data_IF_364446809922
#
_entry.id   IF_364446809922
#
_cell.length_a   1.000
_cell.length_b   1.000
_cell.length_c   1.000
_cell.angle_alpha   90.00
_cell.angle_beta   90.00
_cell.angle_gamma   90.00
#
_symmetry.space_group_name_H-M   'P 1'
#
loop_
_entity.id
_entity.type
_entity.pdbx_description
1 polymer ?
#
# COMPACT_ATOMS: atom_id res chain seq x y z
N UNK A 1 -13.26 6.47 22.87
CA UNK A 1 -13.78 7.73 22.98
C UNK A 1 -13.87 8.57 23.83
N UNK A 2 -12.67 9.69 23.86
CA UNK A 2 -12.41 10.14 24.90
C UNK A 2 -13.23 11.56 24.97
N UNK A 3 -13.56 11.80 26.11
CA UNK A 3 -14.27 12.99 26.40
C UNK A 3 -14.16 14.48 25.94
N UNK A 4 -14.43 15.38 24.79
CA UNK A 4 -14.44 16.55 24.79
C UNK A 4 -14.06 17.27 25.80
N UNK A 5 -12.36 17.52 25.89
CA UNK A 5 -11.98 18.56 26.99
C UNK A 5 -11.57 20.04 26.47
N UNK A 6 -12.91 20.36 27.41
CA UNK A 6 -13.47 21.78 27.52
C UNK A 6 -12.68 22.99 28.43
N UNK A 7 -12.25 23.97 27.36
CA UNK A 7 -11.30 25.16 28.37
C UNK A 7 -11.91 26.18 28.17
N UNK A 8 -12.12 26.75 29.63
CA UNK A 8 -13.10 27.80 29.39
C UNK A 8 -12.16 28.95 29.89
N UNK A 9 -12.28 30.76 29.41
CA UNK A 9 -11.63 31.64 29.87
C UNK A 9 -12.51 32.85 30.53
N UNK A 10 -12.00 33.52 31.66
CA UNK A 10 -13.50 34.09 31.61
C UNK A 10 -12.66 35.65 32.47
N UNK A 11 -13.25 36.69 32.24
CA UNK A 11 -12.65 37.93 32.10
C UNK A 11 -13.68 38.97 32.59
N UNK A 12 -13.37 40.13 33.37
CA UNK A 12 -14.59 40.92 33.85
C UNK A 12 -14.32 42.26 32.89
N UNK A 13 -13.67 42.17 31.85
CA UNK A 13 -14.07 43.31 30.62
C UNK A 13 -13.89 42.34 28.84
N UNK A 14 -14.87 42.37 28.25
CA UNK A 14 -14.92 41.49 26.84
C UNK A 14 -13.86 41.66 26.34
N UNK A 15 -13.05 42.81 26.14
CA UNK A 15 -11.76 42.82 25.65
C UNK A 15 -10.86 41.85 26.29
N UNK A 16 -10.37 42.07 26.98
CA UNK A 16 -9.43 40.85 28.02
C UNK A 16 -9.88 39.40 27.64
N UNK A 17 -11.14 39.08 27.76
CA UNK A 17 -11.38 38.18 27.73
C UNK A 17 -11.45 37.47 26.41
N UNK A 18 -11.91 38.31 25.32
CA UNK A 18 -11.18 38.27 23.86
C UNK A 18 -9.38 37.95 23.63
N UNK A 19 -8.86 38.66 24.40
CA UNK A 19 -7.35 38.48 24.07
C UNK A 19 -6.92 36.92 24.99
N UNK A 20 -7.46 37.33 26.30
CA UNK A 20 -7.41 35.61 26.57
C UNK A 20 -7.96 34.46 25.88
N UNK A 21 -8.91 34.67 25.09
CA UNK A 21 -9.65 33.16 24.48
C UNK A 21 -8.58 33.30 22.80
N UNK A 22 -8.11 34.40 22.69
CA UNK A 22 -7.34 34.28 21.40
C UNK A 22 -5.56 33.93 22.11
N UNK A 23 -5.30 33.88 23.12
CA UNK A 23 -3.82 33.17 23.24
C UNK A 23 -4.41 31.65 24.12
N UNK A 24 -5.31 31.64 24.40
CA UNK A 24 -5.89 30.12 25.13
C UNK A 24 -5.91 29.33 23.74
N UNK A 25 -6.53 30.01 22.55
CA UNK A 25 -6.61 29.03 21.51
C UNK A 25 -5.46 28.96 20.68
N UNK A 26 -4.02 30.01 20.58
CA UNK A 26 -2.84 30.04 20.20
C UNK A 26 -1.78 28.96 20.94
N UNK A 27 -2.43 29.06 21.95
CA UNK A 27 -1.93 27.38 23.27
C UNK A 27 -2.38 26.41 22.68
N UNK A 28 -3.55 26.23 22.61
CA UNK A 28 -4.14 24.67 22.55
C UNK A 28 -3.78 24.87 20.91
N UNK A 29 -3.64 25.25 19.85
CA UNK A 29 -2.84 25.34 18.42
C UNK A 29 -1.66 24.81 18.43
N UNK A 30 -0.93 25.49 19.47
CA UNK A 30 0.23 24.93 19.50
C UNK A 30 0.72 23.68 20.41
N UNK A 31 0.25 23.02 21.42
CA UNK A 31 -0.04 22.01 21.37
C UNK A 31 -0.35 21.26 20.72
N UNK A 32 -1.34 21.52 19.71
CA UNK A 32 -1.52 20.34 18.47
C UNK A 32 -0.30 20.27 17.34
N UNK A 33 0.39 21.66 16.90
CA UNK A 33 0.82 21.39 15.80
C UNK A 33 2.30 21.29 16.44
N UNK A 34 2.88 20.47 16.98
CA UNK A 34 4.69 20.40 16.77
C UNK A 34 5.06 19.83 16.03
N UNK A 35 3.70 18.92 15.24
CA UNK A 35 4.25 17.74 14.63
C UNK A 35 4.00 17.70 12.97
N UNK A 36 2.67 18.16 12.69
CA UNK A 36 2.07 18.24 11.67
C UNK A 36 1.13 19.60 11.25
N UNK A 37 2.11 20.47 10.32
CA UNK A 37 1.50 21.71 9.66
C UNK A 37 0.38 21.42 8.21
N UNK A 38 -0.24 22.06 7.96
CA UNK A 38 -1.12 22.33 6.70
C UNK A 38 -0.12 22.84 5.18
N UNK A 39 0.87 23.34 5.74
CA UNK A 39 1.97 23.90 4.90
C UNK A 39 3.20 23.13 4.73
N UNK A 40 3.08 22.14 4.98
CA UNK A 40 4.26 20.78 5.08
C UNK A 40 4.24 20.25 3.68
N UNK A 41 5.21 20.05 2.88
CA UNK A 41 5.57 19.84 1.74
C UNK A 41 4.66 18.02 1.83
N UNK A 42 4.06 17.60 0.73
CA UNK A 42 3.12 16.22 0.88
C UNK A 42 4.21 15.20 0.77
N UNK A 43 5.00 15.03 0.45
CA UNK A 43 6.09 14.04 1.28
C UNK A 43 6.28 13.84 2.26
N UNK A 44 6.54 14.75 2.94
CA UNK A 44 6.55 14.54 4.82
C UNK A 44 5.21 13.80 5.12
N UNK A 45 4.30 15.19 4.64
CA UNK A 45 2.83 14.03 5.29
C UNK A 45 2.74 12.53 5.12
N UNK A 46 3.08 12.39 3.50
CA UNK A 46 3.17 10.64 2.70
C UNK A 46 3.82 10.06 4.38
N UNK A 47 5.08 10.14 4.23
CA UNK A 47 6.07 9.53 5.43
C UNK A 47 5.33 9.85 6.67
N UNK A 48 4.76 11.29 7.52
CA UNK A 48 4.41 10.96 8.69
C UNK A 48 2.78 9.92 8.53
N UNK A 49 2.15 9.94 7.57
CA UNK A 49 1.13 9.31 7.58
C UNK A 49 1.33 7.46 7.54
N UNK A 50 2.33 6.95 6.73
CA UNK A 50 2.69 5.85 6.37
C UNK A 50 3.23 4.92 7.46
N UNK A 51 4.44 5.96 8.05
CA UNK A 51 4.92 5.85 9.69
C UNK A 51 3.85 5.66 10.88
N UNK A 52 3.00 6.40 10.61
CA UNK A 52 2.12 6.53 12.31
C UNK A 52 0.55 5.99 12.27
N UNK A 53 0.28 5.37 10.91
CA UNK A 53 -1.03 5.25 10.40
C UNK A 53 -1.22 3.93 9.94
N UNK A 54 -0.05 3.53 8.90
CA UNK A 54 -0.46 2.28 8.13
C UNK A 54 0.61 1.31 8.51
N UNK A 55 1.87 1.62 8.55
CA UNK A 55 2.82 0.43 8.84
C UNK A 55 2.78 0.04 10.01
N UNK A 56 1.95 -0.02 11.24
CA UNK A 56 1.70 -0.87 11.74
C UNK A 56 0.51 -1.83 11.70
N UNK A 57 -0.39 -1.23 10.45
CA UNK A 57 -1.71 -2.30 10.58
C UNK A 57 -1.21 -3.36 9.30
N UNK A 58 -0.54 -2.97 8.98
CA UNK A 58 -0.49 -3.88 7.19
C UNK A 58 1.06 -4.67 7.34
N UNK A 59 0.58 -5.86 7.08
CA UNK A 59 1.73 -6.75 6.69
C UNK A 59 2.69 -6.02 6.05
N UNK A 60 4.11 -7.18 6.53
CA UNK A 60 5.78 -6.49 5.64
C UNK A 60 5.61 -6.67 4.11
N UNK A 61 4.77 -7.14 3.18
CA UNK A 61 4.61 -7.58 1.93
C UNK A 61 4.06 -6.32 1.49
N UNK A 62 3.15 -5.76 1.93
CA UNK A 62 2.02 -4.77 1.89
C UNK A 62 3.05 -3.49 2.05
N UNK A 63 3.74 -3.27 3.46
CA UNK A 63 4.39 -1.83 3.36
C UNK A 63 5.27 -1.96 2.54
N UNK A 64 6.19 -3.32 1.87
CA UNK A 64 7.39 -2.93 1.08
C UNK A 64 6.54 -2.89 -0.31
N UNK A 65 5.57 -2.68 -0.27
CA UNK A 65 4.61 -2.10 -2.00
C UNK A 65 4.11 -0.32 -1.51
N UNK A 66 3.78 -0.53 -0.10
CA UNK A 66 3.40 1.22 0.04
C UNK A 66 5.35 2.08 0.42
N UNK A 67 6.12 1.72 0.43
CA UNK A 67 7.28 2.38 0.38
C UNK A 67 7.90 2.48 -0.84
N UNK A 68 7.81 1.62 -1.95
CA UNK A 68 7.93 1.46 -2.91
C UNK A 68 7.56 2.60 -3.57
N UNK A 69 5.93 2.67 -3.70
CA UNK A 69 4.83 3.73 -4.40
C UNK A 69 5.03 4.96 -3.57
N UNK A 70 5.32 5.26 -2.56
CA UNK A 70 5.41 6.19 -1.57
C UNK A 70 7.06 7.29 -2.44
N UNK A 71 8.37 6.40 -1.54
CA UNK A 71 9.65 6.68 -1.96
C UNK A 71 10.31 6.91 -3.12
N UNK A 72 9.41 5.95 -4.07
CA UNK A 72 10.24 5.81 -5.21
C UNK A 72 9.42 6.84 -6.58
N UNK A 73 8.23 6.58 -6.10
CA UNK A 73 7.68 7.25 -7.35
C UNK A 73 6.57 8.95 -7.07
N UNK A 74 6.26 8.90 -5.74
CA UNK A 74 5.11 9.56 -5.39
C UNK A 74 6.26 10.91 -4.70
N UNK A 75 6.95 10.92 -3.72
CA UNK A 75 7.53 12.00 -3.26
C UNK A 75 8.61 12.89 -3.97
N UNK A 76 9.53 12.15 -4.96
CA UNK A 76 10.63 12.06 -6.08
C UNK A 76 9.68 13.46 -6.63
N UNK A 77 8.34 13.26 -7.29
CA UNK A 77 7.64 13.70 -8.50
C UNK A 77 7.15 15.25 -7.78
N UNK A 78 6.27 14.57 -6.51
CA UNK A 78 5.29 15.74 -6.16
C UNK A 78 5.25 16.21 -5.40
N UNK A 79 6.07 15.28 -4.45
CA UNK A 79 6.55 15.41 -3.06
C UNK A 79 6.99 16.77 -1.95
N UNK A 80 7.19 17.62 -2.99
CA UNK A 80 7.78 19.07 -2.47
C UNK A 80 6.61 20.13 -3.08
N UNK A 81 5.57 19.75 -2.97
CA UNK A 81 4.56 20.50 -2.92
C UNK A 81 3.77 20.84 -1.86
N UNK A 82 3.31 22.03 -1.09
CA UNK A 82 2.79 21.95 -0.20
C UNK A 82 1.33 21.31 -0.37
N UNK A 83 1.39 20.70 1.38
CA UNK A 83 -0.22 19.81 1.41
C UNK A 83 -1.64 20.45 1.25
N UNK A 84 -1.55 22.00 1.53
CA UNK A 84 -2.36 22.62 1.49
C UNK A 84 -2.99 23.34 -0.08
N UNK A 85 -1.87 23.69 -1.02
CA UNK A 85 -1.53 23.92 -2.31
C UNK A 85 -1.81 22.66 -3.40
N UNK A 86 -1.78 21.56 -2.97
CA UNK A 86 -2.01 20.43 -3.96
C UNK A 86 -3.20 20.01 -4.21
N UNK A 87 -3.47 20.46 -5.48
CA UNK A 87 -4.60 20.65 -6.84
C UNK A 87 -5.11 18.89 -6.98
N UNK A 88 -6.12 18.88 -7.52
CA UNK A 88 -6.56 17.85 -7.92
C UNK A 88 -5.76 17.70 -9.52
N UNK A 89 -5.03 18.53 -10.64
CA UNK A 89 -4.59 19.29 -11.47
C UNK A 89 -2.75 18.43 -11.54
N UNK A 90 -2.45 19.30 -10.19
CA UNK A 90 -1.20 18.67 -9.96
C UNK A 90 -1.22 16.73 -10.23
N UNK A 91 -1.94 16.27 -9.39
CA UNK A 91 -2.47 14.59 -9.21
C UNK A 91 -2.44 14.06 -10.53
N UNK A 92 -3.17 14.85 -11.18
CA UNK A 92 -3.63 14.80 -12.37
C UNK A 92 -2.63 14.56 -13.78
N UNK A 93 -1.26 15.37 -13.54
CA UNK A 93 -0.44 15.90 -14.37
C UNK A 93 0.51 14.84 -13.66
N UNK A 94 0.66 14.39 -12.78
CA UNK A 94 1.55 13.35 -12.11
C UNK A 94 1.39 11.99 -12.59
N UNK A 95 0.04 11.51 -12.80
CA UNK A 95 -0.42 10.00 -13.28
C UNK A 95 -0.01 10.28 -14.80
N UNK A 96 0.24 11.69 -15.45
CA UNK A 96 -0.16 11.38 -16.70
C UNK A 96 1.26 11.02 -17.31
N UNK A 97 2.44 11.85 -16.26
CA UNK A 97 3.82 11.91 -16.33
C UNK A 97 4.37 10.17 -15.82
N UNK A 98 3.26 9.93 -15.27
CA UNK A 98 3.83 8.08 -14.92
C UNK A 98 3.98 7.45 -16.07
N UNK A 99 2.57 7.58 -16.61
CA UNK A 99 2.66 7.12 -18.01
C UNK A 99 3.39 6.48 -18.68
N UNK A 100 3.88 8.13 -18.74
CA UNK A 100 4.81 8.14 -20.60
C UNK A 100 6.26 7.79 -20.09
N UNK A 101 6.64 8.38 -18.85
CA UNK A 101 8.21 7.67 -18.42
C UNK A 101 8.46 7.80 -16.47
N UNK A 102 7.27 7.13 -16.22
CA UNK A 102 7.49 6.78 -14.44
C UNK A 102 8.00 5.57 -14.16
N UNK A 103 8.88 4.62 -15.16
CA UNK A 103 9.22 3.02 -14.71
C UNK A 103 10.75 3.20 -14.62
N UNK A 104 11.19 2.84 -13.41
CA UNK A 104 12.39 3.21 -12.85
C UNK A 104 13.38 1.49 -13.09
N UNK A 105 12.88 0.79 -13.07
CA UNK A 105 14.02 -0.81 -13.71
C UNK A 105 12.76 -1.59 -15.12
N UNK A 106 13.95 -2.21 -15.75
CA UNK A 106 12.86 -3.24 -16.75
C UNK A 106 12.42 -2.32 -18.01
N UNK A 107 13.03 -0.82 -18.02
CA UNK A 107 12.16 0.11 -19.28
C UNK A 107 12.27 -0.31 -20.93
N UNK A 108 13.37 -0.84 -20.96
CA UNK A 108 13.94 -1.70 -22.01
C UNK A 108 12.71 -2.56 -22.46
N UNK A 109 12.95 -3.04 -20.92
CA UNK A 109 11.86 -4.84 -21.94
C UNK A 109 10.30 -4.49 -22.06
N UNK A 110 9.95 -3.37 -20.55
CA UNK A 110 8.60 -3.25 -20.68
C UNK A 110 7.99 -2.00 -21.10
N UNK A 111 8.81 -1.23 -21.40
CA UNK A 111 8.84 0.42 -21.77
C UNK A 111 8.98 1.42 -20.96
N UNK A 112 9.47 2.75 -21.06
CA UNK A 112 9.34 3.63 -20.01
C UNK A 112 8.17 3.70 -19.01
N UNK A 113 6.98 3.62 -19.35
CA UNK A 113 5.73 3.90 -18.89
C UNK A 113 5.13 2.80 -17.39
N UNK A 114 4.40 3.40 -16.30
CA UNK A 114 4.44 2.83 -15.53
C UNK A 114 2.87 1.93 -16.53
N UNK A 115 2.48 0.94 -15.80
CA UNK A 115 1.77 0.21 -15.86
C UNK A 115 -0.23 0.93 -15.16
N UNK A 116 -1.27 0.40 -15.86
CA UNK A 116 -2.11 1.11 -15.42
C UNK A 116 -2.64 0.32 -14.08
N UNK A 117 -2.22 -0.77 -14.01
CA UNK A 117 -2.11 -0.84 -12.30
C UNK A 117 -1.60 -0.21 -11.28
N UNK A 118 -0.08 0.23 -11.97
CA UNK A 118 0.70 0.71 -11.05
C UNK A 118 0.19 2.03 -10.61
N UNK A 119 -0.57 3.13 -11.78
CA UNK A 119 -0.70 3.83 -11.92
C UNK A 119 -2.16 4.00 -10.46
N UNK A 120 -3.21 3.15 -10.54
CA UNK A 120 -4.41 2.78 -9.82
C UNK A 120 -3.95 2.90 -8.10
N UNK A 121 -2.78 2.01 -8.21
CA UNK A 121 -1.80 1.61 -7.14
C UNK A 121 -1.70 2.54 -6.13
N UNK A 122 -0.83 3.38 -6.72
CA UNK A 122 -0.12 5.00 -6.53
C UNK A 122 -1.34 5.96 -6.21
N UNK A 123 -2.26 6.19 -6.87
CA UNK A 123 -3.31 6.94 -6.92
C UNK A 123 -4.32 6.41 -5.47
N UNK A 124 -4.29 4.74 -5.56
CA UNK A 124 -5.09 4.63 -3.86
C UNK A 124 -4.09 4.69 -2.29
N UNK A 125 -3.09 5.05 -2.95
CA UNK A 125 -1.85 5.40 -2.10
C UNK A 125 -2.33 7.05 -1.05
N UNK A 126 -2.01 7.58 -3.04
CA UNK A 126 -2.91 9.16 -2.64
C UNK A 126 -3.86 10.00 -2.05
N UNK A 127 -4.93 8.84 -2.62
CA UNK A 127 -6.22 9.29 -2.18
C UNK A 127 -6.09 8.89 -0.27
N UNK A 128 -5.97 8.14 -0.07
CA UNK A 128 -5.80 7.10 1.35
C UNK A 128 -5.11 8.10 2.30
N UNK A 129 -4.06 9.01 2.28
CA UNK A 129 -3.16 9.30 2.66
C UNK A 129 -3.85 11.17 3.13
N UNK A 130 -4.39 11.46 1.44
CA UNK A 130 -5.09 12.46 1.51
C UNK A 130 -6.45 12.64 2.56
N UNK A 131 -7.12 11.61 2.41
CA UNK A 131 -8.53 11.52 2.97
C UNK A 131 -8.25 11.62 4.28
N UNK A 132 -7.02 11.07 5.19
CA UNK A 132 -6.73 11.06 6.23
C UNK A 132 -6.10 12.75 6.70
N UNK A 133 -5.55 13.40 5.89
CA UNK A 133 -5.47 14.53 5.80
C UNK A 133 -6.53 15.84 6.20
N UNK A 134 -8.03 15.14 5.58
CA UNK A 134 -9.21 15.78 5.42
C UNK A 134 -9.88 15.83 7.02
N UNK A 135 -9.26 14.43 7.43
CA UNK A 135 -10.06 13.80 8.77
C UNK A 135 -9.44 14.31 9.92
N UNK A 136 -7.79 14.88 9.73
CA UNK A 136 -7.00 16.02 10.53
C UNK A 136 -7.18 17.14 10.28
N UNK A 137 -8.08 17.80 9.48
CA UNK A 137 -8.48 19.25 9.36
C UNK A 137 -7.36 19.65 8.33
N UNK A 138 -6.36 19.27 8.25
CA UNK A 138 -5.11 19.88 7.62
C UNK A 138 -5.10 20.80 6.19
N UNK A 139 -6.28 19.70 5.55
CA UNK A 139 -7.14 20.14 3.92
C UNK A 139 -8.76 19.75 4.13
N UNK A 140 -9.27 20.97 3.29
CA UNK A 140 -10.83 21.30 3.08
C UNK A 140 -11.11 19.96 2.79
N UNK A 141 -10.50 19.57 1.07
CA UNK A 141 -11.06 18.51 0.22
C UNK A 141 -9.67 17.83 -0.13
N UNK A 142 -10.38 16.79 -0.24
CA UNK A 142 -9.09 15.55 -0.94
C UNK A 142 -9.11 15.82 -2.46
N UNK A 143 -7.99 16.14 -2.33
CA UNK A 143 -7.67 16.42 -4.32
C UNK A 143 -7.30 15.37 -5.20
N UNK A 144 -7.42 14.13 -4.51
CA UNK A 144 -7.49 13.11 -5.46
C UNK A 144 -8.72 12.32 -5.63
N UNK A 145 -9.89 12.90 -5.22
CA UNK A 145 -11.56 12.91 -5.47
C UNK A 145 -11.58 13.54 -7.20
N UNK A 146 -12.26 12.52 -8.15
CA UNK A 146 -12.67 13.39 -9.57
C UNK A 146 -11.78 12.53 -9.70
N UNK A 147 -10.07 12.57 -9.90
CA UNK A 147 -8.94 12.09 -11.04
C UNK A 147 -9.55 11.03 -11.76
N UNK A 148 -9.28 11.63 -13.08
CA UNK A 148 -9.31 10.68 -14.26
C UNK A 148 -7.94 9.22 -14.11
N UNK A 149 -8.32 8.24 -14.04
CA UNK A 149 -7.40 7.01 -14.20
C UNK A 149 -7.48 6.08 -15.07
N UNK A 150 -6.42 5.54 -15.75
CA UNK A 150 -6.58 4.57 -16.53
C UNK A 150 -7.79 3.22 -16.74
N UNK A 151 -8.45 2.81 -17.34
CA UNK A 151 -9.12 1.85 -17.65
C UNK A 151 -8.54 0.95 -16.82
N UNK A 152 -9.22 -0.08 -16.12
CA UNK A 152 -9.20 -1.31 -15.67
C UNK A 152 -9.32 -2.31 -16.85
N UNK A 153 -8.34 -3.07 -17.22
CA UNK A 153 -8.27 -3.91 -18.06
C UNK A 153 -7.85 -5.13 -17.64
N UNK A 154 -9.05 -6.23 -17.44
CA UNK A 154 -8.84 -7.39 -17.11
C UNK A 154 -8.27 -8.57 -18.07
N UNK A 155 -6.87 -8.56 -17.81
CA UNK A 155 -6.81 -9.66 -19.05
C UNK A 155 -7.59 -11.55 -18.94
N UNK A 156 -8.11 -12.30 -19.87
CA UNK A 156 -8.31 -13.34 -19.84
C UNK A 156 -7.21 -13.81 -19.00
N UNK A 157 -7.50 -14.98 -18.30
CA UNK A 157 -6.65 -16.41 -17.86
C UNK A 157 -6.09 -16.93 -18.92
N UNK A 158 -5.16 -16.82 -19.31
CA UNK A 158 -4.92 -18.17 -20.01
C UNK A 158 -4.53 -19.67 -19.61
N UNK A 159 -5.61 -20.48 -19.58
CA UNK A 159 -5.65 -21.85 -19.26
C UNK A 159 -4.38 -23.09 -20.42
N UNK A 160 -3.34 -23.62 -20.02
CA UNK A 160 -3.08 -24.83 -20.55
C UNK A 160 -3.71 -25.67 -20.88
N UNK A 161 -3.35 -26.01 -22.27
CA UNK A 161 -3.98 -27.33 -23.01
C UNK A 161 -3.74 -28.51 -22.57
N UNK A 162 -4.15 -29.45 -22.34
CA UNK A 162 -3.85 -31.20 -22.01
C UNK A 162 -2.43 -31.16 -22.43
N UNK A 163 -2.07 -31.16 -24.21
CA UNK A 163 -0.68 -31.45 -25.09
C UNK A 163 0.27 -30.39 -24.50
N UNK A 164 -0.54 -28.82 -24.05
CA UNK A 164 0.62 -27.67 -23.55
C UNK A 164 1.17 -28.28 -21.98
N UNK A 165 0.00 -28.91 -20.86
CA UNK A 165 0.20 -29.27 -20.18
C UNK A 165 1.22 -30.69 -19.78
N UNK A 166 1.26 -31.01 -20.50
CA UNK A 166 1.97 -32.81 -20.69
C UNK A 166 3.33 -32.25 -21.33
N UNK A 167 3.33 -31.57 -22.17
CA UNK A 167 4.80 -30.68 -22.61
C UNK A 167 5.33 -29.98 -21.60
N UNK A 168 4.93 -29.18 -20.60
CA UNK A 168 5.25 -28.39 -19.35
C UNK A 168 5.70 -29.52 -18.34
N UNK A 169 4.92 -30.56 -18.14
CA UNK A 169 5.58 -31.67 -17.13
C UNK A 169 6.64 -32.59 -17.90
N UNK A 170 6.99 -32.33 -18.77
CA UNK A 170 8.01 -32.99 -19.37
C UNK A 170 9.44 -32.10 -19.08
N UNK A 171 9.13 -30.73 -19.55
CA UNK A 171 10.18 -29.97 -19.40
C UNK A 171 10.53 -29.95 -17.84
N UNK A 172 9.40 -29.68 -16.57
CA UNK A 172 9.31 -29.88 -15.51
C UNK A 172 10.79 -31.07 -14.96
N UNK A 173 10.14 -32.08 -15.59
CA UNK A 173 11.50 -33.61 -15.39
C UNK A 173 12.58 -33.64 -15.56
N UNK A 174 12.85 -32.58 -17.04
CA UNK A 174 14.32 -32.37 -17.40
C UNK A 174 14.73 -31.12 -16.23
N UNK A 175 14.36 -30.54 -16.05
CA UNK A 175 14.61 -29.25 -14.83
C UNK A 175 14.93 -29.77 -13.66
N UNK A 176 14.40 -31.18 -12.91
CA UNK A 176 14.73 -31.42 -12.11
C UNK A 176 13.50 -31.19 -10.61
N UNK A 177 11.88 -30.81 -11.50
CA UNK A 177 11.01 -29.62 -10.69
C UNK A 177 9.54 -30.78 -10.82
N UNK A 178 9.74 -31.60 -11.82
CA UNK A 178 8.31 -32.10 -11.89
C UNK A 178 7.73 -32.72 -10.63
N UNK A 179 7.97 -33.50 -9.68
CA UNK A 179 7.44 -33.90 -8.12
C UNK A 179 6.63 -32.27 -7.96
N UNK A 180 7.31 -31.82 -8.02
CA UNK A 180 7.10 -30.45 -6.96
C UNK A 180 5.61 -29.11 -8.06
N UNK A 181 6.24 -29.34 -9.41
CA UNK A 181 5.52 -28.70 -10.03
C UNK A 181 4.02 -29.64 -10.11
N UNK A 182 4.05 -31.22 -10.11
CA UNK A 182 2.77 -31.65 -9.89
C UNK A 182 2.16 -31.99 -9.16
N UNK A 183 2.59 -31.94 -7.97
CA UNK A 183 2.16 -31.39 -6.76
C UNK A 183 1.02 -30.02 -6.58
N UNK A 184 2.00 -28.92 -7.00
CA UNK A 184 1.26 -27.67 -7.59
C UNK A 184 -0.18 -27.76 -8.29
N UNK A 185 -0.07 -28.34 -9.63
CA UNK A 185 -0.90 -28.47 -10.61
C UNK A 185 -2.23 -29.40 -9.99
N UNK A 186 -2.20 -30.96 -9.32
CA UNK A 186 -2.60 -31.71 -8.52
C UNK A 186 -3.79 -30.66 -7.58
N UNK A 187 -3.10 -30.06 -6.50
CA UNK A 187 -3.81 -29.38 -5.09
C UNK A 187 -3.69 -28.05 -5.41
N UNK A 188 -3.61 -27.51 -6.60
CA UNK A 188 -3.74 -26.01 -6.69
C UNK A 188 -3.08 -24.79 -5.49
N UNK A 189 -2.25 -25.65 -5.04
CA UNK A 189 -1.42 -24.81 -3.91
C UNK A 189 -1.17 -23.43 -4.69
N UNK A 190 -1.04 -22.60 -3.72
CA UNK A 190 0.03 -21.57 -4.26
C UNK A 190 1.22 -21.79 -4.11
N UNK A 191 2.36 -21.02 -5.31
CA UNK A 191 3.77 -21.04 -4.76
C UNK A 191 4.25 -21.18 -3.60
N UNK A 192 3.68 -20.16 -2.71
CA UNK A 192 4.31 -19.84 -1.29
C UNK A 192 3.77 -20.99 -0.37
N UNK A 193 2.65 -21.58 -0.41
CA UNK A 193 2.24 -22.62 0.72
C UNK A 193 3.46 -23.57 -0.19
N UNK A 194 3.32 -23.89 -1.88
CA UNK A 194 3.72 -25.53 -1.58
C UNK A 194 5.57 -25.13 -1.21
N UNK A 195 6.06 -24.01 -1.32
CA UNK A 195 7.05 -24.23 -0.94
C UNK A 195 7.86 -23.64 0.79
N UNK A 196 6.53 -23.88 1.26
CA UNK A 196 6.33 -24.04 3.25
C UNK A 196 5.94 -24.92 3.55
N UNK A 197 5.81 -26.07 2.72
CA UNK A 197 5.50 -27.48 3.31
C UNK A 197 6.43 -28.03 3.69
N UNK A 198 6.34 -28.95 4.68
CA UNK A 198 6.94 -29.84 5.85
C UNK A 198 6.78 -31.38 5.98
N UNK A 199 7.23 -32.04 6.07
CA UNK A 199 6.60 -33.30 6.30
C UNK A 199 5.64 -34.21 7.33
N UNK A 200 5.56 -32.94 8.03
CA UNK A 200 4.51 -32.83 9.44
C UNK A 200 3.30 -32.43 9.18
N UNK A 201 3.70 -32.08 7.98
CA UNK A 201 1.96 -31.35 7.36
C UNK A 201 1.50 -32.24 6.53
N UNK A 202 2.27 -33.45 5.84
CA UNK A 202 1.45 -34.73 5.50
C UNK A 202 1.24 -35.75 6.48
N UNK A 203 -0.45 -36.13 6.64
CA UNK A 203 -0.62 -37.57 7.37
C UNK A 203 -0.33 -38.65 6.39
N UNK A 204 0.37 -39.57 6.63
CA UNK A 204 0.84 -40.62 5.45
C UNK A 204 -0.04 -41.75 5.54
N UNK A 205 -0.91 -41.98 7.10
CA UNK A 205 -2.03 -43.05 7.26
C UNK A 205 -3.16 -42.52 6.19
N UNK A 206 -3.89 -40.91 6.14
CA UNK A 206 -4.75 -40.68 6.33
C UNK A 206 -4.92 -39.81 4.47
N UNK A 207 -3.50 -39.75 4.18
CA UNK A 207 -3.21 -39.29 2.94
C UNK A 207 -3.45 -37.53 2.82
N UNK A 208 -4.04 -37.25 4.37
CA UNK A 208 -3.95 -35.54 4.59
C UNK A 208 -2.80 -34.58 4.30
N UNK A 209 -2.85 -33.35 3.43
CA UNK A 209 -2.41 -32.62 3.45
C UNK A 209 -2.64 -31.04 4.09
N UNK A 210 -1.65 -30.99 4.99
CA UNK A 210 -2.55 -29.71 6.01
C UNK A 210 -1.52 -28.35 5.22
N UNK A 211 -2.37 -27.14 4.77
CA UNK A 211 -1.52 -25.76 4.41
C UNK A 211 -1.82 -24.94 5.73
N UNK A 212 -0.84 -24.46 6.61
CA UNK A 212 -0.85 -23.84 7.16
C UNK A 212 -0.11 -22.83 7.09
N UNK A 213 1.09 -22.76 6.32
CA UNK A 213 2.04 -21.60 6.06
C UNK A 213 2.34 -21.24 4.71
N UNK A 214 3.06 -19.61 4.75
CA UNK A 214 3.50 -19.44 3.33
C UNK A 214 4.96 -19.09 3.48
N UNK A 215 5.72 -19.20 2.67
CA UNK A 215 6.99 -18.52 2.02
C UNK A 215 6.76 -17.19 1.37
N UNK A 216 7.62 -16.12 1.90
CA UNK A 216 7.36 -14.94 0.77
C UNK A 216 8.84 -14.00 0.87
N UNK A 217 9.50 -13.47 -0.30
CA UNK A 217 10.32 -12.94 -0.12
C UNK A 217 10.10 -11.34 -0.11
N UNK A 218 10.58 -10.77 1.41
CA UNK A 218 10.70 -9.12 1.71
C UNK A 218 12.39 -8.74 2.15
N UNK A 219 12.70 -7.63 1.20
CA UNK A 219 13.77 -7.36 1.46
C UNK A 219 14.97 -7.98 0.97
N UNK A 220 15.04 -9.00 0.45
CA UNK A 220 16.09 -9.95 0.37
C UNK A 220 16.25 -11.54 1.18
N UNK A 221 15.25 -11.09 2.42
CA UNK A 221 14.89 -12.43 3.27
C UNK A 221 14.14 -13.67 2.61
N UNK A 222 13.90 -14.60 3.17
CA UNK A 222 12.58 -15.02 2.87
C UNK A 222 12.26 -15.51 4.60
N UNK A 223 10.65 -15.35 4.43
CA UNK A 223 9.99 -15.30 5.75
C UNK A 223 8.31 -16.28 5.65
N UNK A 224 8.59 -17.34 6.65
CA UNK A 224 7.12 -18.05 6.82
C UNK A 224 6.52 -17.21 8.09
N UNK A 225 5.46 -17.23 7.14
CA UNK A 225 3.88 -16.85 7.81
C UNK A 225 2.72 -17.50 8.05
N UNK A 226 1.44 -17.66 8.41
CA UNK A 226 0.65 -17.98 8.20
C UNK A 226 -0.13 -17.26 7.12
N UNK A 227 -1.02 -18.23 6.21
CA UNK A 227 -1.86 -17.27 5.13
C UNK A 227 -2.27 -16.14 5.35
N UNK A 228 -2.92 -16.06 4.29
CA UNK A 228 -3.78 -14.41 4.54
C UNK A 228 -4.83 -14.50 4.87
N UNK A 229 -5.56 -15.36 4.93
CA UNK A 229 -6.99 -15.41 5.74
C UNK A 229 -6.81 -17.17 6.28
N UNK A 230 -7.79 -16.87 7.82
CA UNK A 230 -8.23 -18.12 8.22
C UNK A 230 -8.65 -18.92 7.14
N UNK A 231 -9.59 -18.74 5.95
CA UNK A 231 -10.15 -19.58 5.40
C UNK A 231 -8.97 -20.47 4.34
N UNK A 232 -7.64 -20.06 4.09
CA UNK A 232 -6.87 -20.73 3.29
C UNK A 232 -5.68 -21.50 4.14
N UNK A 233 -6.08 -21.68 5.54
CA UNK A 233 -5.43 -22.68 6.23
C UNK A 233 -6.57 -23.91 5.98
N UNK A 234 -5.79 -25.04 5.38
CA UNK A 234 -6.93 -26.10 4.68
C UNK A 234 -6.16 -27.15 5.28
#
# INVERSE_FOLDING_TARGET
KGLPITKCVTALEKTKCLEKLEKLKEEVNLIQRDTVKADMPFGEWLDFWYRHYCQMTIRQSTQASYENRIYKHIIPQIGSVKLNKLTQNDLQQFYASAKKGGRLQYAECLGEGLSDRMIRSIHAVCRQALEKAVSESLITVNPAIGCKLPPKKSREMQVLTPEEMQRFLIQAKYEGYFEMLLLELTTGMRRGELLALQWDDLNFETGELHICRQVYHVKGSLQITEPKTKNSIR
#
